data_IF_486359043619
#
_entry.id   IF_486359043619
#
_cell.length_a   1.000
_cell.length_b   1.000
_cell.length_c   1.000
_cell.angle_alpha   90.00
_cell.angle_beta   90.00
_cell.angle_gamma   90.00
#
_symmetry.space_group_name_H-M   'P 1'
#
loop_
_entity.id
_entity.type
_entity.pdbx_description
1 polymer ?
#
# COMPACT_ATOMS: atom_id res chain seq x y z
N UNK A 1 31.64 -31.63 -90.09
CA UNK A 1 33.15 -31.79 -89.96
C UNK A 1 33.10 -30.14 -89.48
N UNK A 2 33.85 -29.39 -88.22
CA UNK A 2 34.47 -29.72 -87.89
C UNK A 2 34.67 -28.98 -86.66
N UNK A 3 34.00 -29.43 -85.29
CA UNK A 3 34.35 -29.36 -83.38
C UNK A 3 33.74 -27.86 -82.78
N UNK A 4 33.12 -28.20 -82.22
CA UNK A 4 33.00 -27.46 -81.10
C UNK A 4 33.34 -27.60 -80.49
N UNK A 5 34.32 -26.26 -79.60
CA UNK A 5 35.08 -26.20 -78.44
C UNK A 5 34.29 -25.37 -77.36
N UNK A 6 34.67 -25.98 -76.50
CA UNK A 6 33.96 -25.69 -74.86
C UNK A 6 34.45 -24.24 -74.01
N UNK A 7 33.91 -23.36 -74.27
CA UNK A 7 33.90 -22.37 -73.10
C UNK A 7 33.52 -22.49 -71.93
N UNK A 8 33.79 -23.22 -71.22
CA UNK A 8 33.17 -23.15 -69.52
C UNK A 8 33.30 -21.76 -68.99
N UNK A 9 32.18 -21.08 -68.88
CA UNK A 9 31.97 -19.94 -67.64
C UNK A 9 32.28 -20.38 -66.28
N UNK A 10 32.66 -20.01 -65.43
CA UNK A 10 33.11 -20.21 -63.83
C UNK A 10 31.58 -19.93 -63.46
N UNK A 11 30.57 -21.21 -63.01
CA UNK A 11 29.46 -21.23 -61.94
C UNK A 11 30.36 -20.97 -60.57
N UNK A 12 29.90 -19.53 -60.81
CA UNK A 12 29.86 -18.95 -59.13
C UNK A 12 29.40 -19.41 -58.29
N UNK A 13 29.53 -20.50 -57.35
CA UNK A 13 28.50 -21.10 -56.42
C UNK A 13 29.23 -20.03 -55.43
N UNK A 14 27.78 -19.19 -54.99
CA UNK A 14 27.87 -18.17 -53.90
C UNK A 14 27.57 -19.46 -52.90
N UNK A 15 28.05 -20.22 -51.80
CA UNK A 15 27.76 -21.06 -50.92
C UNK A 15 27.14 -20.01 -49.69
N UNK A 16 25.48 -20.23 -50.37
CA UNK A 16 24.40 -20.00 -49.20
C UNK A 16 25.08 -20.20 -47.40
N UNK A 17 26.19 -19.67 -47.29
CA UNK A 17 26.46 -19.78 -46.09
C UNK A 17 25.86 -18.79 -44.91
N UNK A 18 24.80 -19.74 -43.78
CA UNK A 18 24.41 -19.16 -42.77
C UNK A 18 23.14 -18.30 -43.21
N UNK A 19 22.23 -19.26 -43.54
CA UNK A 19 21.04 -19.20 -43.32
C UNK A 19 20.64 -19.66 -41.56
N UNK A 20 21.61 -18.52 -41.07
CA UNK A 20 21.19 -18.64 -38.99
C UNK A 20 19.48 -18.63 -39.24
N UNK A 21 19.31 -19.96 -38.60
CA UNK A 21 18.03 -20.43 -38.40
C UNK A 21 17.47 -19.15 -37.73
N UNK A 22 16.72 -18.47 -37.88
CA UNK A 22 15.47 -17.50 -37.22
C UNK A 22 14.77 -18.84 -36.10
N UNK A 23 15.36 -20.04 -35.97
CA UNK A 23 15.55 -20.54 -34.52
C UNK A 23 15.19 -20.27 -33.69
N UNK A 24 14.07 -19.72 -33.19
CA UNK A 24 13.67 -20.16 -31.53
C UNK A 24 14.94 -19.34 -30.81
N UNK A 25 15.75 -18.38 -30.41
CA UNK A 25 15.94 -17.91 -29.41
C UNK A 25 15.18 -18.05 -27.86
N UNK A 26 15.63 -19.49 -27.29
CA UNK A 26 14.84 -19.93 -26.22
C UNK A 26 14.83 -18.82 -25.41
N UNK A 27 13.63 -17.86 -25.45
CA UNK A 27 13.87 -16.47 -24.47
C UNK A 27 14.70 -17.26 -23.02
N UNK A 28 15.42 -16.77 -22.48
CA UNK A 28 15.87 -17.13 -21.06
C UNK A 28 14.87 -17.38 -19.74
N UNK A 29 14.75 -18.66 -19.28
CA UNK A 29 13.53 -18.99 -18.53
C UNK A 29 13.72 -18.01 -18.05
N UNK A 30 12.44 -17.33 -17.88
CA UNK A 30 12.23 -16.53 -16.86
C UNK A 30 12.24 -17.36 -15.03
N UNK A 31 13.22 -16.76 -14.35
CA UNK A 31 13.15 -17.36 -12.63
C UNK A 31 12.54 -16.36 -11.94
N UNK A 32 11.94 -14.99 -12.78
CA UNK A 32 11.52 -13.64 -12.10
C UNK A 32 10.11 -14.13 -11.25
N UNK A 33 9.50 -15.00 -11.84
CA UNK A 33 8.15 -15.62 -11.57
C UNK A 33 8.59 -16.37 -9.99
N UNK A 34 8.78 -17.01 -10.01
CA UNK A 34 9.81 -18.09 -8.65
C UNK A 34 10.08 -16.50 -7.75
N UNK A 35 10.83 -15.93 -8.02
CA UNK A 35 11.32 -15.04 -6.89
C UNK A 35 10.38 -13.81 -6.80
N UNK A 36 9.58 -13.34 -7.39
CA UNK A 36 7.91 -12.48 -7.09
C UNK A 36 7.47 -13.76 -5.57
N UNK A 37 6.78 -15.07 -6.41
CA UNK A 37 6.22 -15.75 -5.65
C UNK A 37 6.33 -16.26 -4.22
N UNK A 38 8.35 -16.69 -3.84
CA UNK A 38 8.68 -16.54 -2.71
C UNK A 38 8.56 -15.35 -2.10
N UNK A 39 9.01 -13.94 -2.58
CA UNK A 39 8.57 -12.76 -1.59
C UNK A 39 7.33 -12.93 -1.42
N UNK A 40 6.25 -12.62 -2.19
CA UNK A 40 4.67 -13.03 -2.09
C UNK A 40 4.59 -14.13 -0.79
N UNK A 41 4.90 -15.11 -0.70
CA UNK A 41 4.74 -16.14 0.30
C UNK A 41 5.26 -16.11 1.49
N UNK A 42 6.51 -15.02 1.44
CA UNK A 42 7.04 -14.44 2.53
C UNK A 42 6.19 -13.65 3.40
N UNK A 43 5.62 -12.28 2.48
CA UNK A 43 4.99 -11.36 3.02
C UNK A 43 3.72 -11.67 3.82
N UNK A 44 2.81 -13.17 2.83
CA UNK A 44 1.81 -13.70 3.57
C UNK A 44 2.33 -14.36 4.86
N UNK A 45 3.19 -14.70 4.76
CA UNK A 45 3.13 -16.41 6.32
C UNK A 45 3.66 -14.77 7.23
N UNK A 46 4.41 -13.63 7.32
CA UNK A 46 4.36 -12.98 8.12
C UNK A 46 3.41 -12.19 8.35
N UNK A 47 2.31 -11.80 7.55
CA UNK A 47 1.20 -11.44 7.80
C UNK A 47 0.34 -12.20 8.65
N UNK A 48 0.38 -13.68 8.35
CA UNK A 48 -0.29 -14.55 8.95
C UNK A 48 0.37 -14.55 10.65
N UNK A 49 1.29 -14.55 10.72
CA UNK A 49 2.35 -14.45 12.08
C UNK A 49 1.23 -13.75 12.86
N UNK A 50 1.55 -11.94 12.22
CA UNK A 50 1.23 -10.96 12.78
C UNK A 50 0.01 -10.96 13.51
N UNK A 51 -1.34 -11.42 12.50
CA UNK A 51 -2.52 -11.50 12.25
C UNK A 51 -3.16 -12.15 13.53
N UNK A 52 -2.30 -13.44 13.41
CA UNK A 52 -2.78 -14.36 14.04
C UNK A 52 -2.21 -13.79 15.75
N UNK A 53 -1.02 -13.53 16.49
CA UNK A 53 -0.17 -12.79 17.31
C UNK A 53 -1.67 -11.72 17.87
N UNK A 54 -1.94 -11.02 16.92
CA UNK A 54 -2.79 -9.74 17.28
C UNK A 54 -4.01 -10.25 17.98
N UNK A 55 -4.71 -11.52 17.46
CA UNK A 55 -5.69 -11.90 17.28
C UNK A 55 -6.04 -12.29 18.95
N UNK A 56 -4.84 -13.26 18.86
CA UNK A 56 -5.04 -13.79 20.45
C UNK A 56 -4.13 -13.25 21.46
N UNK A 57 -3.56 -11.70 21.52
CA UNK A 57 -2.79 -10.94 21.71
C UNK A 57 -3.92 -9.86 22.73
N UNK A 58 -3.23 -9.46 23.48
CA UNK A 58 -3.94 -8.02 24.31
C UNK A 58 -4.24 -6.68 23.57
N UNK A 59 -3.63 -6.26 22.21
CA UNK A 59 -3.47 -5.80 20.99
C UNK A 59 -5.09 -5.58 20.83
N UNK A 60 -5.47 -7.10 20.85
CA UNK A 60 -7.22 -7.14 19.87
C UNK A 60 -8.21 -7.05 20.94
N UNK A 61 -7.77 -5.04 21.28
CA UNK A 61 -8.85 -4.68 22.26
C UNK A 61 -9.70 -3.52 21.28
N UNK A 62 -10.99 -2.99 21.72
CA UNK A 62 -12.26 -1.73 20.79
C UNK A 62 -10.84 -0.24 21.50
N UNK A 63 -10.28 0.52 20.58
CA UNK A 63 -9.96 2.39 20.99
C UNK A 63 -11.06 2.44 21.21
N UNK A 64 -11.94 2.87 22.24
CA UNK A 64 -12.84 3.73 22.55
C UNK A 64 -12.52 5.21 21.98
N UNK A 65 -13.60 5.81 21.89
CA UNK A 65 -13.82 6.86 21.34
C UNK A 65 -13.62 8.21 22.04
N UNK A 66 -13.66 8.00 23.52
CA UNK A 66 -13.65 8.98 24.76
C UNK A 66 -14.25 9.42 24.60
N UNK A 67 -14.37 10.88 25.44
CA UNK A 67 -15.46 11.54 25.89
C UNK A 67 -16.45 12.08 25.14
N UNK A 68 -15.83 12.78 23.47
CA UNK A 68 -16.33 13.61 22.54
C UNK A 68 -17.16 12.10 21.79
N UNK A 69 -18.36 12.78 21.60
CA UNK A 69 -18.96 11.81 20.37
C UNK A 69 -19.04 12.71 19.14
N UNK A 70 -18.47 11.57 17.77
CA UNK A 70 -18.90 12.50 16.69
C UNK A 70 -20.17 12.61 16.19
N UNK A 71 -20.16 14.23 15.36
CA UNK A 71 -21.15 14.91 15.08
C UNK A 71 -22.43 14.11 14.07
N UNK A 72 -23.40 14.27 14.59
CA UNK A 72 -24.44 13.35 13.44
C UNK A 72 -24.26 12.88 12.14
N UNK A 73 -23.50 13.96 11.41
CA UNK A 73 -23.80 13.83 10.10
C UNK A 73 -23.01 13.02 9.88
N UNK A 74 -21.49 13.31 10.44
CA UNK A 74 -20.32 12.48 10.62
C UNK A 74 -21.05 10.61 10.53
N UNK A 75 -21.11 10.09 11.70
CA UNK A 75 -21.75 9.16 11.94
C UNK A 75 -22.93 8.58 10.93
N UNK A 76 -23.82 9.11 10.50
CA UNK A 76 -24.51 8.60 9.45
C UNK A 76 -23.36 8.67 8.07
N UNK A 77 -22.91 9.35 7.75
CA UNK A 77 -22.54 8.82 6.50
C UNK A 77 -21.15 8.02 6.93
N UNK A 78 -20.53 7.80 8.00
CA UNK A 78 -19.84 7.15 7.89
C UNK A 78 -20.11 5.21 8.09
N UNK A 79 -21.79 5.31 8.73
CA UNK A 79 -22.27 4.24 8.66
C UNK A 79 -22.44 3.84 7.51
N UNK A 80 -23.31 4.65 6.44
CA UNK A 80 -23.76 4.65 5.47
C UNK A 80 -22.68 3.80 4.12
N UNK A 81 -21.24 4.35 4.69
CA UNK A 81 -20.04 3.95 3.73
C UNK A 81 -20.16 2.82 4.05
N UNK A 82 -19.78 2.53 5.27
CA UNK A 82 -19.14 1.13 5.97
C UNK A 82 -20.48 0.06 5.26
N UNK A 83 -21.68 0.56 5.13
CA UNK A 83 -22.61 -0.66 4.73
C UNK A 83 -22.69 -0.94 3.33
N UNK A 84 -22.43 0.64 2.58
CA UNK A 84 -21.83 0.51 1.14
C UNK A 84 -20.70 -0.09 0.89
N UNK A 85 -19.59 -0.38 1.26
CA UNK A 85 -18.42 -1.10 1.27
C UNK A 85 -18.49 -2.73 1.50
N UNK A 86 -19.37 -2.95 2.37
CA UNK A 86 -19.56 -4.37 3.07
C UNK A 86 -20.83 -4.97 2.01
N UNK A 87 -21.99 -4.54 1.66
CA UNK A 87 -22.88 -5.23 0.51
C UNK A 87 -22.39 -5.12 -0.86
N UNK A 88 -21.04 -4.09 -1.13
CA UNK A 88 -20.17 -3.87 -2.41
C UNK A 88 -19.20 -5.56 -2.29
N UNK A 89 -18.18 -6.05 -1.05
CA UNK A 89 -17.68 -6.69 -1.21
C UNK A 89 -18.19 -8.22 -1.40
N UNK A 90 -19.36 -8.97 -1.34
CA UNK A 90 -19.75 -10.03 -1.42
C UNK A 90 -20.63 -9.70 -3.17
N UNK A 91 -20.45 -9.07 -3.01
CA UNK A 91 -20.80 -8.58 -5.14
C UNK A 91 -19.62 -8.46 -5.66
N UNK A 92 -18.38 -7.94 -5.47
CA UNK A 92 -17.25 -8.15 -6.01
C UNK A 92 -16.61 -9.65 -6.04
N UNK A 93 -16.65 -10.04 -4.60
CA UNK A 93 -16.49 -11.61 -4.97
C UNK A 93 -17.42 -12.08 -5.71
N UNK A 94 -18.66 -11.96 -5.86
CA UNK A 94 -19.43 -13.04 -6.92
C UNK A 94 -18.94 -12.62 -8.34
N UNK A 95 -18.75 -11.29 -8.76
CA UNK A 95 -18.66 -10.96 -9.93
C UNK A 95 -16.92 -11.29 -10.51
N UNK A 96 -16.27 -11.04 -9.79
CA UNK A 96 -14.61 -11.04 -9.63
C UNK A 96 -14.06 -12.62 -9.84
N UNK A 97 -14.63 -13.44 -8.81
CA UNK A 97 -14.04 -14.71 -8.30
C UNK A 97 -15.14 -15.56 -8.57
N UNK A 98 -16.18 -15.55 -8.19
CA UNK A 98 -16.88 -16.70 -8.31
C UNK A 98 -17.52 -16.93 -9.94
N UNK A 99 -18.09 -16.01 -10.17
CA UNK A 99 -18.76 -15.97 -11.40
C UNK A 99 -17.91 -16.54 -12.57
N UNK A 100 -16.56 -15.66 -12.67
CA UNK A 100 -15.58 -16.34 -14.02
C UNK A 100 -15.22 -17.94 -13.42
N UNK A 101 -15.03 -17.88 -12.43
CA UNK A 101 -14.81 -19.50 -11.49
C UNK A 101 -15.71 -20.59 -12.24
N UNK A 102 -17.02 -19.99 -12.29
CA UNK A 102 -17.82 -21.32 -12.81
C UNK A 102 -17.86 -21.17 -14.23
N UNK A 103 -18.40 -19.89 -14.75
CA UNK A 103 -18.41 -19.80 -16.09
C UNK A 103 -17.00 -20.18 -17.10
N UNK A 104 -15.64 -19.93 -16.80
CA UNK A 104 -14.58 -19.72 -16.94
C UNK A 104 -13.65 -21.20 -16.59
N UNK A 105 -14.14 -21.72 -15.34
CA UNK A 105 -13.02 -22.31 -14.45
C UNK A 105 -11.35 -21.78 -14.67
N UNK A 106 -11.33 -20.09 -14.24
CA UNK A 106 -10.30 -19.87 -14.10
C UNK A 106 -10.65 -18.82 -13.24
N UNK A 107 -9.13 -17.86 -12.42
CA UNK A 107 -9.21 -16.75 -12.03
C UNK A 107 -8.63 -15.71 -12.92
N UNK A 108 -9.42 -14.59 -12.43
CA UNK A 108 -8.86 -13.66 -13.92
C UNK A 108 -7.85 -13.00 -13.15
N UNK A 109 -7.31 -12.11 -13.75
CA UNK A 109 -6.47 -11.07 -13.36
C UNK A 109 -7.37 -10.20 -11.87
N UNK A 110 -8.64 -9.40 -12.39
CA UNK A 110 -8.54 -8.87 -11.91
C UNK A 110 -9.06 -9.34 -10.22
N UNK A 111 -9.80 -11.06 -10.46
CA UNK A 111 -9.87 -11.37 -8.59
C UNK A 111 -8.52 -11.43 -8.33
N UNK A 112 -7.90 -11.69 -9.13
CA UNK A 112 -6.40 -11.97 -8.41
C UNK A 112 -6.08 -10.82 -7.64
N UNK A 113 -6.53 -9.54 -8.53
CA UNK A 113 -5.86 -8.15 -7.53
C UNK A 113 -6.91 -8.03 -6.92
N UNK A 114 -8.14 -8.16 -6.82
CA UNK A 114 -9.18 -8.30 -5.44
C UNK A 114 -9.01 -8.58 -4.54
N UNK A 115 -8.27 -9.99 -4.12
CA UNK A 115 -7.87 -10.70 -3.39
C UNK A 115 -6.34 -10.24 -3.22
N UNK A 116 -5.34 -9.71 -3.77
CA UNK A 116 -3.55 -8.90 -3.46
C UNK A 116 -4.17 -7.59 -3.00
N UNK A 117 -5.16 -6.60 -3.54
CA UNK A 117 -5.53 -5.57 -2.50
C UNK A 117 -6.32 -5.89 -1.25
N UNK A 118 -6.97 -6.59 -1.49
CA UNK A 118 -7.52 -7.09 -0.06
C UNK A 118 -6.38 -7.33 0.95
N UNK A 119 -5.55 -7.96 0.62
CA UNK A 119 -4.06 -8.62 1.42
C UNK A 119 -2.74 -7.70 1.52
N UNK A 120 -3.32 -6.51 1.01
CA UNK A 120 -2.01 -5.34 1.02
C UNK A 120 -2.59 -4.27 1.95
N UNK A 121 -3.86 -4.40 2.44
CA UNK A 121 -4.31 -3.48 3.46
C UNK A 121 -3.59 -4.05 4.91
N UNK A 122 -2.92 -5.19 5.18
CA UNK A 122 -1.50 -5.58 6.15
C UNK A 122 -0.70 -3.99 6.53
N UNK A 123 -0.01 -3.95 5.12
CA UNK A 123 0.65 -2.56 5.69
C UNK A 123 0.26 -1.20 5.74
N UNK A 124 -1.17 -0.66 5.76
CA UNK A 124 -1.51 0.30 6.31
C UNK A 124 -1.68 0.64 7.40
N UNK A 125 -1.77 0.32 8.36
CA UNK A 125 -1.03 0.67 9.84
C UNK A 125 0.73 1.20 9.48
N UNK A 126 1.74 0.46 8.75
CA UNK A 126 2.97 1.22 8.39
C UNK A 126 3.25 2.72 8.11
N UNK A 127 2.65 3.24 7.67
CA UNK A 127 2.43 4.81 7.53
C UNK A 127 2.74 5.80 9.18
N UNK A 128 2.19 4.63 10.20
CA UNK A 128 2.74 5.18 11.38
C UNK A 128 3.58 4.61 12.43
N UNK A 129 4.78 3.91 11.31
CA UNK A 129 5.78 3.06 11.87
C UNK A 129 6.78 3.57 12.85
N UNK A 130 7.19 4.78 12.63
CA UNK A 130 8.35 5.65 13.52
C UNK A 130 7.20 6.74 14.34
N UNK A 131 6.49 7.30 13.67
CA UNK A 131 5.82 8.43 14.63
C UNK A 131 4.54 8.22 14.06
N UNK A 132 3.14 8.87 14.69
CA UNK A 132 2.04 8.49 14.55
C UNK A 132 1.54 9.58 13.44
N UNK A 133 1.20 9.19 11.99
CA UNK A 133 1.18 9.90 11.44
C UNK A 133 -0.03 10.52 10.50
N UNK A 134 -0.88 8.98 10.48
CA UNK A 134 -2.57 9.01 10.18
C UNK A 134 -3.30 8.40 11.43
N UNK A 135 -4.32 8.88 11.75
CA UNK A 135 -5.59 8.22 12.63
C UNK A 135 -6.74 8.30 12.29
N UNK A 136 -7.32 6.82 12.73
CA UNK A 136 -9.51 6.80 11.97
C UNK A 136 -9.50 7.14 13.03
N UNK A 137 -10.85 7.52 12.72
CA UNK A 137 -12.15 8.10 13.84
C UNK A 137 -12.59 6.79 14.37
N UNK A 138 -12.03 6.64 15.07
CA UNK A 138 -12.18 5.47 16.55
C UNK A 138 -13.40 5.25 16.93
N UNK A 139 -14.92 5.70 16.47
CA UNK A 139 -16.16 5.65 16.45
C UNK A 139 -16.40 4.35 15.70
N UNK A 140 -15.51 4.05 14.22
CA UNK A 140 -15.69 2.86 13.28
C UNK A 140 -15.22 1.97 14.28
N UNK A 141 -15.71 0.85 13.91
CA UNK A 141 -16.08 -0.68 14.28
C UNK A 141 -14.20 -0.92 14.06
N UNK A 142 -13.94 -0.87 15.33
CA UNK A 142 -12.37 -1.35 15.42
C UNK A 142 -12.28 -2.42 16.77
N UNK A 143 -11.15 -2.80 16.57
CA UNK A 143 -10.08 -3.93 17.17
C UNK A 143 -8.32 -3.78 17.58
N UNK A 144 -8.43 -1.72 17.79
CA UNK A 144 -6.85 -1.39 17.58
C UNK A 144 -6.48 -2.05 16.32
N UNK A 145 -4.94 -2.47 16.52
CA UNK A 145 -4.36 -2.47 14.87
C UNK A 145 -3.12 -4.06 15.56
N UNK A 146 -2.50 -4.34 14.36
CA UNK A 146 -1.33 -5.15 14.91
C UNK A 146 -0.09 -4.89 14.63
N UNK A 147 -0.10 -3.94 14.40
CA UNK A 147 0.96 -2.44 14.57
C UNK A 147 2.12 -3.33 15.37
N UNK A 148 1.60 -3.25 16.72
CA UNK A 148 2.82 -3.79 17.84
C UNK A 148 3.67 -4.73 17.52
N UNK A 149 2.97 -5.38 16.67
CA UNK A 149 3.39 -6.49 16.38
C UNK A 149 4.57 -7.03 15.44
N UNK A 150 4.74 -6.16 14.22
CA UNK A 150 5.28 -5.72 13.37
C UNK A 150 6.82 -5.40 14.06
N UNK A 151 8.06 -5.99 13.40
CA UNK A 151 9.09 -6.30 13.14
C UNK A 151 9.66 -4.72 13.60
N UNK A 152 10.30 -4.59 14.83
CA UNK A 152 10.88 -2.61 14.93
C UNK A 152 9.97 -2.05 14.96
N UNK A 153 8.60 -2.12 14.91
CA UNK A 153 7.66 -0.66 15.52
C UNK A 153 8.09 0.05 16.70
N UNK A 154 8.21 1.54 16.06
CA UNK A 154 8.95 2.21 17.17
C UNK A 154 7.89 2.55 18.03
N UNK A 155 6.71 3.94 17.02
CA UNK A 155 5.28 4.02 17.50
C UNK A 155 4.49 3.74 18.94
N UNK A 156 4.60 4.78 20.01
CA UNK A 156 3.87 4.04 20.97
C UNK A 156 2.84 4.29 20.69
N UNK A 157 1.95 3.12 20.96
CA UNK A 157 1.54 1.63 21.41
C UNK A 157 0.83 1.20 22.33
N UNK A 158 -0.25 1.34 23.41
CA UNK A 158 -0.76 0.92 24.11
C UNK A 158 -2.06 -0.27 23.85
N UNK A 159 -2.60 -1.16 24.88
CA UNK A 159 -3.50 -1.94 24.02
C UNK A 159 -4.68 -0.97 24.82
N UNK A 160 -5.95 -0.95 23.90
CA UNK A 160 -6.88 0.14 23.97
C UNK A 160 -6.15 1.71 23.73
N UNK A 161 -5.30 1.48 23.69
CA UNK A 161 -4.62 3.42 23.09
C UNK A 161 -3.24 2.88 22.12
N UNK A 162 -4.07 3.03 21.07
CA UNK A 162 -3.07 2.46 19.84
C UNK A 162 -3.95 3.31 18.50
N UNK A 163 -3.63 2.85 17.29
CA UNK A 163 -4.11 3.21 15.56
C UNK A 163 -5.03 2.01 15.92
N UNK A 164 -6.08 3.00 15.57
CA UNK A 164 -7.68 2.33 15.78
C UNK A 164 -8.09 2.00 13.97
N UNK A 165 -7.64 0.76 13.61
CA UNK A 165 -8.04 0.12 12.40
C UNK A 165 -9.82 -0.16 12.20
N UNK A 166 -9.89 0.55 11.08
CA UNK A 166 -11.61 0.50 10.80
C UNK A 166 -11.81 -0.93 9.67
N UNK A 167 -11.73 -2.10 10.65
CA UNK A 167 -11.73 -3.59 10.35
C UNK A 167 -12.74 -3.98 8.89
N UNK A 168 -14.68 -3.33 9.08
CA UNK A 168 -15.02 -3.50 8.48
C UNK A 168 -15.46 -2.40 7.16
N UNK A 169 -14.24 -1.18 7.40
CA UNK A 169 -14.40 -0.75 5.73
C UNK A 169 -13.15 -0.70 5.02
N UNK A 170 -12.35 -1.43 5.90
CA UNK A 170 -10.37 -0.91 5.21
C UNK A 170 -10.49 -2.38 4.29
N UNK A 171 -11.28 -3.11 5.18
CA UNK A 171 -10.42 -4.35 4.41
C UNK A 171 -11.08 -5.02 2.82
N UNK A 172 -12.49 -4.65 2.99
CA UNK A 172 -13.73 -4.26 1.77
C UNK A 172 -13.01 -3.52 0.78
N UNK A 173 -13.05 -2.06 1.85
CA UNK A 173 -12.45 -0.90 0.72
C UNK A 173 -10.89 -0.93 -0.01
N UNK A 174 -10.45 -1.60 0.64
CA UNK A 174 -8.73 -2.06 -0.17
C UNK A 174 -9.42 -2.56 -0.96
N UNK A 175 -9.97 -4.05 -0.77
CA UNK A 175 -9.95 -5.22 -1.73
C UNK A 175 -10.83 -4.92 -2.91
N UNK A 176 -12.16 -4.03 -3.05
CA UNK A 176 -13.15 -3.92 -3.86
C UNK A 176 -13.21 -2.34 -4.28
N UNK A 177 -13.03 -1.44 -3.55
CA UNK A 177 -12.93 0.01 -4.22
C UNK A 177 -11.22 0.56 -4.64
N UNK A 178 -10.47 -0.08 -4.00
CA UNK A 178 -9.24 0.59 -4.23
C UNK A 178 -9.11 -0.28 -6.00
N UNK A 179 -9.61 -1.58 -6.07
CA UNK A 179 -9.71 -2.23 -7.83
C UNK A 179 -10.34 -1.42 -8.47
N UNK A 180 -11.74 -0.91 -8.16
CA UNK A 180 -12.82 -0.45 -9.20
C UNK A 180 -11.47 1.09 -9.35
N UNK A 181 -11.06 1.64 -8.39
CA UNK A 181 -10.33 2.98 -8.82
C UNK A 181 -9.52 2.60 -10.04
N UNK A 182 -8.52 1.61 -9.41
CA UNK A 182 -7.20 0.96 -10.61
C UNK A 182 -8.19 0.52 -11.96
N UNK A 183 -9.59 0.27 -12.05
CA UNK A 183 -10.31 -0.31 -13.21
C UNK A 183 -10.33 1.23 -14.09
N UNK A 184 -11.30 2.00 -12.98
CA UNK A 184 -11.65 3.52 -13.74
C UNK A 184 -10.28 4.30 -14.24
N UNK A 185 -9.04 4.44 -13.28
CA UNK A 185 -7.35 4.62 -14.27
C UNK A 185 -7.47 3.70 -14.98
N UNK A 186 -7.40 2.84 -15.10
CA UNK A 186 -7.16 1.94 -16.50
C UNK A 186 -8.17 2.27 -17.86
N UNK A 187 -9.47 2.58 -17.84
CA UNK A 187 -10.28 3.17 -18.49
C UNK A 187 -9.51 4.68 -19.01
N UNK A 188 -9.40 4.99 -18.25
CA UNK A 188 -8.84 6.21 -18.29
C UNK A 188 -7.67 6.49 -19.50
N UNK A 189 -6.90 5.37 -19.12
CA UNK A 189 -5.32 5.52 -19.84
C UNK A 189 -5.57 4.68 -21.39
N UNK A 190 -7.07 3.37 -21.59
CA UNK A 190 -7.28 3.54 -22.67
C UNK A 190 -7.87 4.31 -23.55
N UNK A 191 -8.49 6.04 -22.78
CA UNK A 191 -9.08 6.86 -23.48
C UNK A 191 -8.15 7.77 -23.63
N UNK A 192 -6.84 8.16 -23.19
CA UNK A 192 -5.95 8.69 -23.39
C UNK A 192 -5.10 8.62 -24.68
N UNK A 193 -4.73 6.94 -24.65
CA UNK A 193 -4.53 6.30 -26.10
C UNK A 193 -5.14 5.69 -27.43
N UNK A 194 -6.42 6.06 -26.97
CA UNK A 194 -7.30 6.46 -28.49
C UNK A 194 -7.08 7.62 -28.57
N UNK A 195 -6.95 8.78 -28.04
CA UNK A 195 -6.79 9.84 -28.53
C UNK A 195 -5.36 10.53 -29.10
N UNK A 196 -4.47 10.30 -28.45
CA UNK A 196 -2.91 10.22 -29.06
C UNK A 196 -2.51 8.44 -28.70
N UNK A 197 -2.65 7.89 -30.04
CA UNK A 197 -2.15 6.67 -30.00
C UNK A 197 -0.45 6.53 -29.97
N UNK A 198 0.01 7.47 -30.76
CA UNK A 198 1.54 7.63 -30.28
C UNK A 198 2.21 8.18 -29.26
N UNK A 199 1.56 8.13 -27.79
CA UNK A 199 1.28 8.47 -27.26
C UNK A 199 2.83 7.27 -26.15
N UNK A 200 3.94 8.16 -26.00
CA UNK A 200 4.69 6.86 -25.29
C UNK A 200 4.36 6.39 -23.92
N UNK A 201 4.80 5.11 -23.32
CA UNK A 201 4.49 4.58 -21.92
C UNK A 201 4.64 5.23 -20.93
N UNK A 202 5.81 5.73 -20.90
CA UNK A 202 6.33 7.23 -19.95
C UNK A 202 5.56 8.09 -19.48
N UNK A 203 5.05 8.82 -20.93
CA UNK A 203 4.13 9.75 -20.87
C UNK A 203 2.54 9.59 -20.48
N UNK A 204 2.43 8.33 -20.87
CA UNK A 204 0.90 7.71 -20.60
C UNK A 204 1.21 7.25 -19.04
N UNK A 205 2.03 7.05 -18.18
CA UNK A 205 2.40 6.67 -17.18
C UNK A 205 2.33 8.06 -16.12
N UNK A 206 3.20 8.97 -16.71
CA UNK A 206 3.05 10.20 -16.28
C UNK A 206 1.69 11.43 -15.93
N UNK A 207 0.97 11.31 -17.04
CA UNK A 207 -0.27 11.53 -17.02
C UNK A 207 -1.06 10.95 -16.01
N UNK A 208 -1.24 9.74 -16.12
CA UNK A 208 -2.05 8.82 -15.11
C UNK A 208 -1.21 8.94 -13.36
N UNK A 209 -0.05 9.52 -13.55
CA UNK A 209 -0.37 9.80 -12.14
C UNK A 209 -0.71 11.51 -11.88
N UNK A 210 -0.28 12.29 -12.91
CA UNK A 210 -1.32 13.10 -12.45
C UNK A 210 -2.75 13.32 -12.63
N UNK A 211 -3.56 12.47 -13.21
CA UNK A 211 -4.99 12.23 -12.76
C UNK A 211 -5.23 11.93 -11.64
N UNK A 212 -4.24 10.62 -11.29
CA UNK A 212 -4.89 9.55 -10.13
C UNK A 212 -4.46 10.61 -8.87
N UNK A 213 -3.18 11.94 -8.79
CA UNK A 213 -3.30 12.93 -7.83
C UNK A 213 -4.65 13.90 -7.63
N UNK A 214 -4.91 13.99 -9.24
CA UNK A 214 -6.06 14.95 -9.01
C UNK A 214 -6.91 14.06 -8.34
N UNK A 215 -7.48 12.89 -8.99
CA UNK A 215 -8.69 12.03 -8.27
C UNK A 215 -8.56 12.32 -6.63
N UNK A 216 -7.73 11.74 -6.25
CA UNK A 216 -7.16 11.74 -4.94
C UNK A 216 -7.10 12.61 -3.97
N UNK A 217 -6.68 14.18 -4.57
CA UNK A 217 -7.55 15.27 -3.67
C UNK A 217 -8.81 15.49 -4.09
N UNK A 218 -9.50 15.38 -4.91
CA UNK A 218 -11.01 15.28 -4.44
C UNK A 218 -11.45 14.39 -3.74
N UNK A 219 -11.34 13.01 -3.95
CA UNK A 219 -11.55 11.78 -2.82
C UNK A 219 -11.43 12.44 -1.58
N UNK A 220 -10.15 12.12 -1.19
CA UNK A 220 -9.34 11.86 -0.21
C UNK A 220 -9.72 13.80 0.38
N UNK A 221 -9.26 14.48 0.32
CA UNK A 221 -8.73 15.55 0.46
C UNK A 221 -10.17 16.77 0.56
N UNK A 222 -11.46 16.78 -0.18
CA UNK A 222 -12.50 17.11 -0.89
C UNK A 222 -13.75 16.08 0.13
N UNK A 223 -13.78 15.06 0.34
CA UNK A 223 -15.12 13.63 0.94
C UNK A 223 -14.44 13.33 1.88
N UNK A 224 -13.39 12.66 2.01
CA UNK A 224 -13.17 11.67 3.44
C UNK A 224 -12.53 12.12 4.04
N UNK A 225 -11.72 13.28 4.15
CA UNK A 225 -11.42 13.96 5.35
C UNK A 225 -11.97 14.75 6.31
N UNK A 226 -12.92 15.62 5.34
CA UNK A 226 -14.18 16.44 5.83
C UNK A 226 -15.34 15.92 5.96
N UNK A 227 -15.94 14.65 5.66
CA UNK A 227 -16.83 13.44 6.60
C UNK A 227 -15.74 12.95 7.38
N UNK A 228 -14.47 12.94 7.97
CA UNK A 228 -13.95 12.28 9.46
C UNK A 228 -13.93 11.28 9.31
N UNK A 229 -13.07 10.71 8.07
CA UNK A 229 -12.97 9.10 8.19
C UNK A 229 -12.06 8.83 8.67
N UNK A 230 -10.33 9.56 8.31
CA UNK A 230 -9.52 9.72 9.41
C UNK A 230 -8.54 11.07 8.93
N UNK A 231 -7.86 11.12 9.76
CA UNK A 231 -6.65 12.76 9.42
C UNK A 231 -5.48 12.99 9.91
N UNK A 232 -4.80 13.26 9.26
CA UNK A 232 -3.51 13.26 9.16
C UNK A 232 -2.85 14.25 10.08
N UNK A 233 -3.03 13.75 11.52
CA UNK A 233 -2.64 14.73 12.74
C UNK A 233 -0.99 15.41 12.39
N UNK A 234 -0.38 14.36 12.05
CA UNK A 234 1.28 14.54 12.21
C UNK A 234 1.78 15.35 10.54
N UNK A 235 1.08 15.86 9.88
CA UNK A 235 1.24 16.62 8.61
C UNK A 235 2.00 17.66 8.59
N UNK A 236 2.77 17.88 7.58
CA UNK A 236 4.00 18.95 7.66
C UNK A 236 2.45 20.20 7.09
N UNK A 237 2.15 20.79 8.13
CA UNK A 237 1.26 22.07 7.73
C UNK A 237 1.20 23.11 6.59
N UNK A 238 3.12 23.42 6.25
CA UNK A 238 2.66 24.45 5.14
C UNK A 238 2.92 23.84 3.79
N UNK A 239 2.37 22.13 3.92
CA UNK A 239 2.42 21.59 2.52
C UNK A 239 1.50 20.97 2.49
N UNK A 240 -0.02 21.57 3.09
CA UNK A 240 -0.89 21.17 3.52
C UNK A 240 -2.31 22.09 3.22
N UNK A 241 -2.93 20.99 2.37
CA UNK A 241 -4.89 22.31 2.42
C UNK A 241 -5.46 22.35 3.60
N UNK A 242 -5.94 23.41 3.62
CA UNK A 242 -6.83 23.58 5.21
C UNK A 242 -5.58 23.24 6.36
N UNK A 243 -4.35 23.22 6.19
CA UNK A 243 -3.34 23.31 7.52
C UNK A 243 -3.87 23.86 9.06
N UNK A 244 -3.85 23.15 10.10
CA UNK A 244 -4.41 23.19 11.61
C UNK A 244 -5.87 22.70 11.39
N UNK A 245 -6.38 21.92 10.37
CA UNK A 245 -7.91 21.36 10.70
C UNK A 245 -7.97 19.78 10.74
N UNK A 246 -8.92 19.31 11.39
CA UNK A 246 -8.82 18.29 11.23
C UNK A 246 -8.79 17.17 9.42
N UNK A 247 -9.63 18.13 8.87
CA UNK A 247 -9.88 17.78 7.75
C UNK A 247 -8.49 17.99 6.84
N UNK A 248 -7.46 18.57 7.19
CA UNK A 248 -6.14 18.77 6.64
C UNK A 248 -5.57 17.80 5.66
N UNK A 249 -5.24 18.13 4.06
CA UNK A 249 -4.62 16.88 3.45
C UNK A 249 -3.39 17.37 3.05
N UNK A 250 -2.43 16.76 3.23
CA UNK A 250 -1.11 17.22 2.86
C UNK A 250 -0.60 16.79 1.03
N UNK A 251 -0.23 17.68 0.44
CA UNK A 251 0.02 17.43 -1.28
C UNK A 251 0.71 16.00 -1.21
N UNK A 252 1.81 15.59 -0.48
CA UNK A 252 2.43 14.86 -0.73
C UNK A 252 1.50 13.40 -0.12
N UNK A 253 0.92 13.33 0.25
CA UNK A 253 0.07 12.30 0.12
C UNK A 253 -0.46 11.67 -0.83
N UNK A 254 -1.20 12.56 -1.89
CA UNK A 254 -1.62 12.76 -2.80
C UNK A 254 -0.68 12.00 -3.93
N UNK A 255 0.77 12.69 -3.81
CA UNK A 255 1.61 12.33 -4.31
C UNK A 255 2.00 10.67 -4.07
N UNK A 256 1.79 10.42 -2.92
CA UNK A 256 2.51 8.96 -2.63
C UNK A 256 1.15 7.93 -2.77
N UNK A 257 -0.45 8.18 -2.51
CA UNK A 257 -1.39 7.59 -2.96
C UNK A 257 -1.71 7.54 -4.70
N UNK A 258 -1.05 8.59 -5.12
CA UNK A 258 -1.53 8.66 -6.82
C UNK A 258 -0.47 7.89 -7.28
N UNK A 259 0.83 8.21 -6.79
CA UNK A 259 1.83 6.71 -7.20
C UNK A 259 1.52 5.20 -7.08
N UNK A 260 1.10 5.19 -6.54
CA UNK A 260 0.36 3.62 -5.87
C UNK A 260 -0.77 3.62 -6.50
N UNK A 261 -1.47 4.50 -7.29
CA UNK A 261 -2.71 3.97 -8.08
C UNK A 261 -1.83 3.87 -9.14
N UNK A 262 -1.64 4.55 -9.84
CA UNK A 262 -0.78 4.64 -10.86
C UNK A 262 0.38 3.55 -11.06
N UNK A 263 1.39 2.91 -9.93
CA UNK A 263 1.65 1.74 -9.77
C UNK A 263 0.84 0.73 -10.22
N UNK A 264 -0.27 0.71 -9.35
CA UNK A 264 -1.49 -0.49 -9.36
C UNK A 264 -2.21 -0.69 -10.67
N UNK A 265 -2.74 0.77 -11.61
CA UNK A 265 -2.99 0.44 -13.03
C UNK A 265 -1.65 0.40 -13.94
N UNK A 266 -0.79 0.44 -13.79
CA UNK A 266 -0.05 -0.09 -14.67
C UNK A 266 0.57 -1.41 -14.69
N UNK A 267 0.87 -2.29 -13.55
CA UNK A 267 0.44 -3.44 -12.92
C UNK A 267 -0.77 -3.86 -14.04
N UNK A 268 -2.15 -3.66 -13.82
CA UNK A 268 -3.05 -4.15 -14.38
C UNK A 268 -3.41 -3.75 -16.04
N UNK A 269 -2.75 -2.63 -16.41
CA UNK A 269 -2.62 -1.84 -17.64
C UNK A 269 -1.79 -2.81 -18.77
N UNK A 270 -0.31 -2.84 -18.51
CA UNK A 270 0.24 -3.09 -19.18
C UNK A 270 0.65 -4.67 -18.88
N UNK A 271 -0.18 -5.33 -19.87
CA UNK A 271 -0.16 -7.00 -19.80
C UNK A 271 0.32 -7.72 -21.20
N UNK A 272 0.59 -8.42 -21.45
CA UNK A 272 1.34 -9.32 -22.65
C UNK A 272 -0.37 -9.70 -23.58
N UNK A 273 0.47 -10.00 -24.50
CA UNK A 273 -0.93 -11.03 -25.69
C UNK A 273 -1.96 -11.70 -24.77
N UNK A 274 -1.51 -12.03 -23.86
CA UNK A 274 -2.38 -13.35 -22.78
C UNK A 274 -2.72 -12.98 -21.71
N UNK A 275 -2.84 -11.74 -21.36
CA UNK A 275 -3.10 -10.98 -20.39
C UNK A 275 -2.84 -11.25 -19.21
N UNK A 276 -1.35 -11.43 -19.53
CA UNK A 276 -0.46 -11.62 -17.81
C UNK A 276 0.75 -10.20 -17.86
N UNK A 277 0.69 -10.12 -16.35
CA UNK A 277 1.57 -9.14 -16.15
C UNK A 277 3.08 -8.85 -16.16
N UNK A 278 3.87 -8.22 -15.29
CA UNK A 278 5.05 -8.35 -15.82
C UNK A 278 5.56 -9.69 -14.93
N UNK A 279 5.17 -10.07 -13.55
CA UNK A 279 5.81 -10.64 -12.52
C UNK A 279 5.19 -11.93 -12.76
N UNK A 280 4.13 -12.40 -13.09
CA UNK A 280 3.99 -13.56 -13.92
C UNK A 280 4.73 -13.85 -15.37
N UNK A 281 5.20 -13.16 -16.00
CA UNK A 281 6.37 -13.72 -17.18
C UNK A 281 6.84 -14.83 -17.00
N UNK A 282 6.97 -16.25 -17.17
CA UNK A 282 7.16 -17.33 -17.42
C UNK A 282 6.69 -18.04 -16.73
N UNK A 283 5.06 -17.99 -15.68
CA UNK A 283 4.08 -19.18 -15.86
C UNK A 283 3.75 -20.66 -16.39
N UNK A 284 4.38 -20.54 -17.32
CA UNK A 284 4.18 -21.29 -18.34
C UNK A 284 5.08 -22.32 -17.78
N UNK A 285 6.17 -22.00 -17.74
CA UNK A 285 7.42 -22.78 -17.04
C UNK A 285 7.17 -23.36 -15.66
N UNK A 286 6.54 -22.59 -14.85
CA UNK A 286 6.22 -23.45 -13.37
C UNK A 286 5.93 -24.85 -13.64
N UNK A 287 6.61 -26.07 -13.33
CA UNK A 287 6.02 -27.70 -12.94
C UNK A 287 5.06 -27.38 -11.95
N UNK A 288 4.17 -28.08 -12.25
CA UNK A 288 2.92 -28.75 -11.35
C UNK A 288 1.40 -28.48 -12.00
N UNK A 289 0.46 -28.99 -11.80
CA UNK A 289 -0.56 -28.95 -11.89
C UNK A 289 -1.34 -27.43 -11.91
N UNK A 290 -2.69 -27.26 -12.76
CA UNK A 290 -3.14 -25.94 -12.77
C UNK A 290 -3.43 -25.20 -11.10
N UNK A 291 -3.34 -26.10 -10.46
CA UNK A 291 -3.87 -25.27 -9.10
C UNK A 291 -2.42 -24.89 -8.48
N UNK A 292 -1.08 -25.22 -8.37
CA UNK A 292 0.30 -24.75 -8.46
C UNK A 292 0.20 -23.80 -8.95
N UNK A 293 0.15 -23.22 -10.50
CA UNK A 293 0.25 -22.57 -11.43
C UNK A 293 -0.40 -21.73 -10.95
N UNK A 294 -1.63 -21.41 -10.25
CA UNK A 294 -2.46 -20.39 -10.28
C UNK A 294 -2.11 -19.91 -8.60
N UNK A 295 -1.74 -20.79 -7.66
CA UNK A 295 -0.96 -19.60 -6.39
C UNK A 295 -0.07 -19.50 -6.60
N UNK A 296 1.05 -19.82 -7.43
CA UNK A 296 2.16 -19.29 -7.63
C UNK A 296 1.94 -17.92 -8.62
N UNK A 297 1.30 -18.11 -9.13
CA UNK A 297 0.83 -16.44 -10.07
C UNK A 297 -0.17 -15.77 -9.14
N UNK A 298 -0.62 -15.55 -8.27
CA UNK A 298 -1.17 -15.03 -6.60
C UNK A 298 -0.69 -14.51 -6.21
N UNK A 299 0.72 -15.18 -5.77
CA UNK A 299 1.80 -14.88 -4.76
C UNK A 299 2.25 -13.87 -5.21
N UNK A 300 2.91 -14.15 -7.08
CA UNK A 300 3.98 -13.45 -7.44
C UNK A 300 3.09 -12.02 -7.50
N UNK A 301 2.02 -11.75 -8.00
CA UNK A 301 1.03 -10.49 -8.68
C UNK A 301 0.62 -9.93 -7.16
N UNK A 302 0.89 -11.00 -6.05
CA UNK A 302 0.18 -9.96 -4.72
C UNK A 302 2.00 -9.32 -4.07
N UNK A 303 2.82 -9.73 -4.19
CA UNK A 303 4.03 -9.51 -3.97
C UNK A 303 4.16 -8.31 -4.58
N UNK A 304 3.77 -8.15 -5.85
CA UNK A 304 4.05 -6.65 -6.84
C UNK A 304 3.19 -6.23 -6.10
N UNK A 305 2.22 -5.88 -6.21
CA UNK A 305 1.03 -5.07 -5.22
C UNK A 305 1.51 -4.54 -3.99
N UNK A 306 1.93 -5.40 -3.27
CA UNK A 306 2.59 -4.99 -2.12
C UNK A 306 3.96 -4.56 -2.16
N UNK A 307 4.66 -4.93 -2.68
CA UNK A 307 5.38 -3.59 -3.46
C UNK A 307 5.32 -2.16 -3.49
N UNK A 308 4.51 -2.40 -4.36
CA UNK A 308 3.78 -0.74 -5.17
C UNK A 308 3.90 -0.32 -3.96
N UNK A 309 2.89 -0.86 -3.39
CA UNK A 309 2.06 0.03 -2.42
C UNK A 309 3.30 0.36 -0.80
N UNK A 310 4.50 -0.72 -0.55
CA UNK A 310 5.35 -0.50 0.26
C UNK A 310 6.24 0.76 -0.39
N UNK A 311 6.81 0.91 -1.71
CA UNK A 311 7.66 1.39 -2.45
C UNK A 311 7.26 3.04 -2.27
N UNK A 312 6.56 3.32 -3.04
CA UNK A 312 5.50 4.42 -3.11
C UNK A 312 4.70 4.98 -1.97
N UNK A 313 4.12 4.41 -0.86
CA UNK A 313 3.72 4.97 0.34
C UNK A 313 4.60 4.56 1.37
N UNK A 314 4.59 3.43 1.67
CA UNK A 314 5.11 3.57 3.16
C UNK A 314 6.36 3.66 3.24
N UNK A 315 7.56 3.46 2.49
CA UNK A 315 8.97 4.54 2.54
C UNK A 315 9.08 5.82 2.11
N UNK A 316 8.32 6.53 1.62
CA UNK A 316 8.13 8.19 1.72
C UNK A 316 7.46 8.41 3.06
N UNK A 317 6.23 7.79 3.58
CA UNK A 317 5.59 8.15 4.37
C UNK A 317 6.47 8.37 5.36
N UNK A 318 7.54 7.39 6.24
CA UNK A 318 8.26 7.07 6.98
C UNK A 318 9.76 8.31 7.08
N UNK A 319 9.85 9.01 5.61
CA UNK A 319 10.56 9.88 6.09
C UNK A 319 9.81 11.33 6.17
N UNK A 320 8.57 11.19 5.45
CA UNK A 320 7.68 12.40 5.99
C UNK A 320 7.56 12.40 7.46
N UNK A 321 7.05 11.43 8.14
CA UNK A 321 6.81 10.99 9.85
C UNK A 321 7.73 11.33 10.65
N UNK A 322 8.84 11.74 10.43
CA UNK A 322 9.80 12.52 11.22
C UNK A 322 9.66 13.60 11.05
N UNK A 323 9.40 14.28 10.50
CA UNK A 323 8.91 15.57 9.64
C UNK A 323 7.84 16.02 10.78
N UNK A 324 7.22 15.68 11.45
CA UNK A 324 5.72 15.90 11.89
C UNK A 324 5.57 17.25 12.93
N UNK A 325 4.80 18.28 11.87
CA UNK A 325 4.56 19.04 12.92
C UNK A 325 3.62 19.01 13.50
N UNK A 326 3.52 20.28 14.70
CA UNK A 326 2.53 19.96 16.15
C UNK A 326 1.13 19.23 15.58
N UNK A 327 0.80 19.02 16.60
CA UNK A 327 -0.77 18.00 15.95
C UNK A 327 -1.52 19.02 16.11
N UNK A 328 -2.49 19.65 15.12
CA UNK A 328 -3.36 20.59 15.22
C UNK A 328 -4.48 20.73 16.50
N UNK A 329 -4.56 21.38 17.04
CA UNK A 329 -5.45 21.81 18.34
C UNK A 329 -6.77 21.03 18.05
N UNK A 330 -7.31 21.34 17.01
CA UNK A 330 -8.57 20.91 15.91
C UNK A 330 -8.83 19.59 15.94
N UNK A 331 -7.51 18.63 16.40
CA UNK A 331 -7.62 16.99 15.77
C UNK A 331 -7.71 17.08 18.09
N UNK A 332 -6.95 17.42 18.67
CA UNK A 332 -6.32 16.89 19.57
C UNK A 332 -8.08 17.69 20.63
N UNK A 333 -8.74 18.33 20.08
CA UNK A 333 -9.83 18.30 20.65
C UNK A 333 -11.01 17.31 20.40
N UNK A 334 -10.82 16.42 19.74
CA UNK A 334 -11.68 15.48 19.38
C UNK A 334 -11.35 14.08 19.41
N UNK A 335 -11.85 13.71 20.88
CA UNK A 335 -11.41 12.26 20.93
C UNK A 335 -11.29 11.28 20.66
N UNK A 336 -12.25 11.26 19.04
CA UNK A 336 -12.19 9.92 18.44
C UNK A 336 -11.71 10.13 17.54
N UNK A 337 -10.42 10.88 17.27
CA UNK A 337 -9.36 11.45 16.57
C UNK A 337 -7.85 10.69 16.54
N UNK A 338 -7.78 11.38 18.26
CA UNK A 338 -6.82 11.25 19.29
C UNK A 338 -6.39 9.42 19.61
N UNK A 339 -7.45 8.41 19.68
CA UNK A 339 -7.60 7.11 20.36
C UNK A 339 -6.36 7.07 21.48
N UNK A 340 -6.67 7.81 22.24
CA UNK A 340 -5.89 7.79 23.75
C UNK A 340 -4.42 7.91 23.40
N UNK A 341 -3.79 7.55 22.19
CA UNK A 341 -2.74 7.69 21.82
C UNK A 341 -2.06 8.68 22.53
N UNK A 342 -2.32 9.96 22.76
CA UNK A 342 -1.88 11.09 23.61
C UNK A 342 -2.81 12.03 23.83
N UNK A 343 -2.24 13.46 24.53
CA UNK A 343 -3.14 14.59 24.98
C UNK A 343 -4.10 14.18 25.96
N UNK A 344 -5.11 15.03 26.36
CA UNK A 344 -6.39 14.97 27.47
C UNK A 344 -6.99 13.47 27.56
N UNK A 345 -6.63 13.11 29.17
CA UNK A 345 -6.83 11.57 29.45
C UNK A 345 -5.72 10.82 29.80
N UNK A 346 -4.69 11.38 29.19
CA UNK A 346 -3.19 11.12 29.19
C UNK A 346 -2.32 11.28 29.81
N UNK A 347 -0.95 10.83 30.44
CA UNK A 347 0.55 11.04 30.95
C UNK A 347 1.25 12.22 29.97
N UNK A 348 0.73 11.66 28.71
CA UNK A 348 1.54 11.88 27.57
C UNK A 348 1.11 13.30 26.23
N UNK A 349 2.03 14.20 26.30
CA UNK A 349 1.44 15.39 25.61
C UNK A 349 1.72 15.02 23.93
N UNK A 350 1.08 15.31 22.93
CA UNK A 350 0.54 15.04 21.73
C UNK A 350 1.96 15.12 20.66
N UNK A 351 2.76 14.14 19.85
CA UNK A 351 3.67 14.47 18.82
C UNK A 351 3.97 15.60 18.83
N UNK A 352 4.92 16.35 18.77
CA UNK A 352 5.49 17.71 18.97
C UNK A 352 7.04 17.77 18.70
N UNK A 353 7.27 18.65 17.66
CA UNK A 353 8.75 18.72 16.97
C UNK A 353 10.00 19.28 18.44
N UNK A 354 9.23 20.00 18.89
CA UNK A 354 10.05 20.52 20.44
C UNK A 354 10.33 19.22 21.18
N UNK A 355 9.72 17.73 21.03
CA UNK A 355 9.67 17.19 21.82
C UNK A 355 10.68 15.91 21.61
N UNK A 356 11.23 15.04 22.10
CA UNK A 356 12.14 13.70 21.44
C UNK A 356 10.96 13.01 21.12
N UNK A 357 11.12 11.86 19.90
CA UNK A 357 10.16 10.84 19.90
C UNK A 357 10.15 9.86 20.69
N UNK A 358 9.61 9.61 21.32
CA UNK A 358 9.98 7.99 22.14
C UNK A 358 9.63 7.07 21.62
N UNK A 359 10.36 6.19 21.85
CA UNK A 359 10.72 4.77 21.72
C UNK A 359 9.82 3.32 22.64
N UNK A 360 9.21 2.13 22.27
CA UNK A 360 8.04 1.54 23.48
C UNK A 360 9.25 0.80 24.88
N UNK A 361 10.58 1.17 24.81
CA UNK A 361 11.29 1.14 26.02
C UNK A 361 12.26 2.40 26.09
N UNK A 362 12.03 3.55 25.82
CA UNK A 362 12.59 4.61 25.84
C UNK A 362 12.00 5.31 27.01
N UNK A 363 12.81 6.27 27.80
CA UNK A 363 12.07 7.21 28.52
C UNK A 363 11.27 8.38 27.69
N UNK A 364 10.07 9.24 28.31
CA UNK A 364 9.49 10.50 27.44
C UNK A 364 9.46 11.49 28.28
N UNK A 365 9.30 12.17 27.60
CA UNK A 365 8.82 13.16 28.52
C UNK A 365 7.10 13.53 28.59
N UNK A 366 6.90 13.70 29.82
CA UNK A 366 5.24 13.65 30.50
C UNK A 366 4.62 15.49 29.85
N UNK A 367 3.13 15.46 30.32
CA UNK A 367 2.31 16.47 30.17
C UNK A 367 2.76 17.70 30.81
N UNK A 368 3.92 17.18 32.06
CA UNK A 368 4.29 18.13 33.54
C UNK A 368 5.91 18.94 32.70
N UNK A 369 5.87 18.47 31.76
CA UNK A 369 7.69 18.37 31.35
C UNK A 369 8.92 18.10 32.26
N UNK A 370 8.26 16.37 32.90
CA UNK A 370 9.16 15.68 33.74
C UNK A 370 9.25 14.21 32.54
N UNK A 371 10.72 14.25 32.57
CA UNK A 371 11.19 12.96 32.17
C UNK A 371 10.65 11.78 32.89
N UNK A 372 10.23 10.67 32.53
CA UNK A 372 9.19 9.31 32.73
C UNK A 372 10.37 8.56 32.07
N UNK A 373 11.09 7.57 33.08
CA UNK A 373 12.04 6.43 32.48
C UNK A 373 11.26 5.39 32.81
N UNK A 374 11.46 4.41 31.78
CA UNK A 374 10.98 2.77 32.32
C UNK A 374 11.70 2.46 33.38
N UNK A 375 10.37 1.42 34.55
CA UNK A 375 10.93 0.70 35.57
C UNK A 375 12.03 0.14 35.28
N UNK A 376 13.11 0.40 36.68
CA UNK A 376 14.84 0.41 36.80
C UNK A 376 15.33 0.73 35.67
N UNK A 377 14.93 1.70 34.69
CA UNK A 377 16.07 2.28 33.92
C UNK A 377 16.60 3.95 34.65
N UNK A 378 17.72 3.81 34.94
CA UNK A 378 18.76 5.15 34.74
C UNK A 378 18.91 5.86 34.40
N UNK A 379 18.88 7.22 34.10
CA UNK A 379 19.82 8.03 32.89
C UNK A 379 21.49 7.65 33.09
N UNK A 380 22.06 7.61 32.24
CA UNK A 380 23.55 6.59 32.15
C UNK A 380 24.25 7.59 32.17
N UNK A 381 25.29 7.00 33.01
CA UNK A 381 26.32 7.71 33.68
C UNK A 381 27.25 8.40 32.46
N UNK A 382 27.83 9.30 32.79
CA UNK A 382 28.57 10.17 31.58
C UNK A 382 30.03 9.25 31.65
N UNK A 383 30.08 9.17 30.41
CA UNK A 383 31.79 8.47 30.66
C UNK A 383 32.54 9.27 30.31
N UNK A 384 33.95 9.67 30.74
CA UNK A 384 34.73 10.40 30.83
C UNK A 384 35.54 10.16 29.56
N UNK A 385 36.05 10.90 29.06
CA UNK A 385 36.92 10.91 27.35
C UNK A 385 38.53 10.52 28.23
N UNK A 386 38.91 9.53 27.64
CA UNK A 386 40.29 8.74 28.09
C UNK A 386 41.44 10.38 27.87
N UNK A 387 42.49 10.68 28.81
CA UNK A 387 43.30 11.66 28.75
C UNK A 387 44.39 10.92 27.35
N UNK A 388 44.69 12.36 26.83
CA UNK A 388 45.71 11.66 25.90
C UNK A 388 47.21 11.87 26.83
N UNK A 389 47.98 10.56 26.50
CA UNK A 389 49.25 10.23 27.50
C UNK A 389 50.44 11.34 26.98
#
# INVERSE_FOLDING_TARGET
MSELSNEKSPEIVETIGDTKTLGTRKRPVSKGVYLWATAGGLILALQVYVWIRWITGPYFERVPTGPNDPPILMKTILSIWTAGVLIGFPIAIYWWIIRPWWRERRITLDGILLASMGLMFFQDPFLNYVNTWCTYNTWMFNRGSWAPYVPGWVSQEEPGAQVAEPLLMNVPGYAWGVLLITIGVCWFMRKVKSRRPGISNLQLIGVTFAFTFVLDFVMEGLILLPLGLYTFPGAIQSVSFNAGHYYQWPVYEGLMWGAVQAGLACLRFFTDDRGRTIVERGIDQVRGGVVRQQITRFLAIFAAVSAIFFVFYNLPAQWVGQHADPWPEDIQERSYFTGGICGDGTDRPCPHPDLPMPRNNSGYIDKDGELVLPDGVEVPEIVPFQPED
#
